data_IF_407607973834
#
_entry.id   IF_407607973834
#
_cell.length_a   1.000
_cell.length_b   1.000
_cell.length_c   1.000
_cell.angle_alpha   90.00
_cell.angle_beta   90.00
_cell.angle_gamma   90.00
#
_symmetry.space_group_name_H-M   'P 1'
#
loop_
_entity.id
_entity.type
_entity.pdbx_description
1 polymer ?
#
# COMPACT_ATOMS: atom_id res chain seq x y z
N UNK A 1 22.06 -20.26 29.91
CA UNK A 1 21.61 -19.66 28.60
C UNK A 1 20.62 -18.66 29.00
N UNK A 2 21.43 -16.71 28.87
CA UNK A 2 21.21 -16.03 28.71
C UNK A 2 20.18 -15.84 27.86
N UNK A 3 18.94 -15.08 28.33
CA UNK A 3 17.82 -14.84 27.77
C UNK A 3 18.20 -13.99 26.37
N UNK A 4 17.58 -14.30 25.18
CA UNK A 4 17.58 -12.94 24.05
C UNK A 4 16.62 -12.09 24.62
N UNK A 5 17.36 -10.77 24.65
CA UNK A 5 16.65 -9.36 25.38
C UNK A 5 16.11 -9.16 23.47
N UNK A 6 14.74 -9.28 23.33
CA UNK A 6 14.34 -8.68 22.46
C UNK A 6 14.48 -6.96 21.85
N UNK A 7 15.01 -6.10 21.14
CA UNK A 7 15.11 -4.65 21.40
C UNK A 7 14.08 -4.01 20.44
N UNK A 8 13.95 -4.55 19.59
CA UNK A 8 13.00 -4.10 18.34
C UNK A 8 11.82 -4.68 17.79
N UNK A 9 10.43 -4.13 17.38
CA UNK A 9 9.61 -5.21 16.81
C UNK A 9 8.91 -4.10 15.76
N UNK A 10 9.12 -4.57 14.74
CA UNK A 10 8.32 -3.99 12.98
C UNK A 10 7.35 -4.91 13.32
N UNK A 11 6.31 -4.02 13.18
CA UNK A 11 4.54 -4.05 13.39
C UNK A 11 4.50 -3.76 11.60
N UNK A 12 3.67 -4.81 10.97
CA UNK A 12 3.31 -4.48 9.56
C UNK A 12 1.72 -4.55 10.13
N UNK A 13 1.15 -2.89 9.73
CA UNK A 13 -0.16 -2.71 9.97
C UNK A 13 -0.80 -2.59 8.80
N UNK A 14 -2.19 -1.72 8.43
CA UNK A 14 -2.19 -0.97 7.21
C UNK A 14 -2.84 0.15 7.40
N UNK A 15 -2.75 0.95 5.73
CA UNK A 15 -3.81 2.46 5.88
C UNK A 15 -5.01 2.53 6.36
N UNK A 16 -5.57 0.50 6.50
CA UNK A 16 -7.00 1.10 6.54
C UNK A 16 -7.59 1.72 7.95
N UNK A 17 -6.59 1.65 8.92
CA UNK A 17 -6.72 2.24 10.08
C UNK A 17 -7.23 3.50 9.94
N UNK A 18 -7.13 4.28 9.03
CA UNK A 18 -7.24 5.60 9.08
C UNK A 18 -9.08 6.06 8.42
N UNK A 19 -9.50 6.85 8.55
CA UNK A 19 -10.81 7.08 8.10
C UNK A 19 -10.83 7.68 6.78
N UNK A 20 -11.91 7.43 5.76
CA UNK A 20 -11.62 8.54 4.61
C UNK A 20 -11.69 10.02 4.74
N UNK A 21 -10.94 10.46 3.77
CA UNK A 21 -10.68 11.98 3.68
C UNK A 21 -10.38 12.62 2.10
N UNK A 22 -11.12 13.59 2.29
CA UNK A 22 -10.36 14.51 0.83
C UNK A 22 -9.21 14.95 0.78
N UNK A 23 -8.48 15.43 2.23
CA UNK A 23 -6.95 15.56 2.68
C UNK A 23 -6.11 14.73 2.41
N UNK A 24 -5.26 14.97 2.60
CA UNK A 24 -3.48 14.26 2.96
C UNK A 24 -4.13 13.33 4.54
N UNK A 25 -3.67 12.52 4.23
CA UNK A 25 -4.16 11.38 5.50
C UNK A 25 -2.48 11.46 5.90
N UNK A 26 -2.60 11.71 7.34
CA UNK A 26 -1.13 11.26 7.84
C UNK A 26 -1.19 10.83 9.48
N UNK A 27 -0.04 10.61 9.92
CA UNK A 27 -0.28 9.79 11.31
C UNK A 27 -0.84 10.30 12.31
N UNK A 28 -0.90 11.21 12.27
CA UNK A 28 -2.07 12.26 13.29
C UNK A 28 -3.84 11.99 12.93
N UNK A 29 -4.00 11.25 11.98
CA UNK A 29 -5.15 11.37 11.24
C UNK A 29 -6.00 10.76 12.18
N UNK A 30 -7.75 10.45 12.46
CA UNK A 30 -8.28 9.91 13.40
C UNK A 30 -8.12 8.44 12.67
N UNK A 31 -8.31 7.80 13.45
CA UNK A 31 -8.00 5.92 13.02
C UNK A 31 -9.68 4.99 13.82
N UNK A 32 -11.00 5.70 13.54
CA UNK A 32 -11.85 5.17 13.88
C UNK A 32 -12.81 4.83 12.53
N UNK A 33 -12.03 4.36 11.64
CA UNK A 33 -13.15 3.55 10.53
C UNK A 33 -14.19 2.88 11.42
N UNK A 34 -15.10 2.80 10.70
CA UNK A 34 -16.56 1.97 11.11
C UNK A 34 -16.35 0.44 10.37
N UNK A 35 -15.42 0.75 9.69
CA UNK A 35 -15.14 -0.91 8.72
C UNK A 35 -14.25 -1.74 9.72
N UNK A 36 -15.04 -3.23 10.16
CA UNK A 36 -14.59 -4.29 10.59
C UNK A 36 -13.25 -4.53 10.89
N UNK A 37 -12.90 -4.82 9.45
CA UNK A 37 -11.09 -4.42 8.86
C UNK A 37 -10.07 -3.49 9.64
N UNK A 38 -10.40 -2.47 9.69
CA UNK A 38 -9.95 -1.41 9.86
C UNK A 38 -9.65 -1.63 11.97
N UNK A 39 -11.05 -1.92 12.45
CA UNK A 39 -11.33 -1.98 13.77
C UNK A 39 -10.12 -3.04 14.22
N UNK A 40 -10.09 -4.16 13.51
CA UNK A 40 -8.94 -5.44 13.61
C UNK A 40 -8.08 -4.90 13.61
N UNK A 41 -7.66 -3.81 12.98
CA UNK A 41 -5.41 -3.54 12.63
C UNK A 41 -5.68 -2.44 14.26
N UNK A 42 -6.00 -1.59 14.00
CA UNK A 42 -6.34 -0.87 15.17
C UNK A 42 -6.54 -1.43 16.49
N UNK A 43 -7.05 -2.56 17.26
CA UNK A 43 -7.00 -3.58 18.03
C UNK A 43 -5.76 -4.17 17.87
N UNK A 44 -4.96 -4.83 16.67
CA UNK A 44 -3.50 -5.11 16.72
C UNK A 44 -2.76 -4.51 17.31
N UNK A 45 -2.55 -2.68 16.42
CA UNK A 45 -1.92 -2.01 17.22
C UNK A 45 -1.55 -1.65 18.08
N UNK A 46 -3.10 -1.82 19.15
CA UNK A 46 -3.33 -1.33 20.43
C UNK A 46 -2.84 -2.62 21.10
N UNK A 47 -2.94 -3.53 20.93
CA UNK A 47 -2.54 -4.98 21.86
C UNK A 47 -0.48 -5.19 21.82
N UNK A 48 -0.30 -4.77 20.49
CA UNK A 48 1.23 -4.45 20.55
C UNK A 48 2.46 -3.50 20.99
N UNK A 49 1.42 -2.60 21.02
CA UNK A 49 2.25 -1.45 21.61
C UNK A 49 1.84 -1.45 23.34
N UNK A 50 1.08 -1.99 23.89
CA UNK A 50 0.92 -2.14 25.10
C UNK A 50 2.05 -2.99 25.55
N UNK A 51 2.13 -4.20 24.56
CA UNK A 51 2.72 -5.46 24.98
C UNK A 51 4.68 -4.76 24.91
N UNK A 52 4.42 -3.73 24.27
CA UNK A 52 6.31 -3.24 23.68
C UNK A 52 6.54 -2.14 25.22
N UNK A 53 5.31 -1.44 25.43
CA UNK A 53 5.74 -0.63 26.50
C UNK A 53 6.22 -1.36 27.75
N UNK A 54 5.39 -1.98 28.25
CA UNK A 54 5.47 -2.91 29.39
C UNK A 54 7.05 -3.69 29.41
N UNK A 55 7.13 -4.20 28.70
CA UNK A 55 8.51 -4.70 28.09
C UNK A 55 9.81 -3.96 27.77
N UNK A 56 9.46 -2.59 27.92
CA UNK A 56 10.62 -1.61 27.03
C UNK A 56 11.28 -1.77 25.73
N UNK A 57 10.36 -2.43 24.81
CA UNK A 57 10.68 -3.19 23.72
C UNK A 57 10.97 -1.99 22.87
N UNK A 58 11.61 -1.25 21.85
CA UNK A 58 11.04 -0.39 20.40
C UNK A 58 10.22 -0.86 19.51
N UNK A 59 9.44 -0.10 19.20
CA UNK A 59 8.26 -0.34 18.43
C UNK A 59 8.26 0.32 17.35
N UNK A 60 8.10 -0.63 16.30
CA UNK A 60 8.31 0.65 14.47
C UNK A 60 6.50 0.04 14.05
N UNK A 61 5.69 1.01 14.28
CA UNK A 61 4.30 0.53 13.12
C UNK A 61 4.78 1.29 11.74
N UNK A 62 4.52 0.24 10.45
CA UNK A 62 4.29 0.14 9.33
C UNK A 62 2.75 0.23 9.01
N UNK A 63 2.46 1.62 7.80
CA UNK A 63 1.06 0.67 7.26
C UNK A 63 1.27 1.51 6.11
N UNK A 64 1.13 0.21 5.49
CA UNK A 64 1.42 0.46 4.28
C UNK A 64 0.23 0.62 3.49
N UNK A 65 0.18 1.11 2.21
CA UNK A 65 -0.89 1.34 0.94
C UNK A 65 -1.12 0.37 -0.07
N UNK A 66 -2.01 0.27 -0.67
CA UNK A 66 -2.27 -0.28 -1.15
C UNK A 66 -0.50 -0.86 -2.11
N UNK A 67 -0.44 -2.56 -1.33
CA UNK A 67 0.77 -3.27 -1.90
C UNK A 67 0.81 -3.78 -3.27
N UNK A 68 1.87 -3.65 -4.22
CA UNK A 68 1.70 -4.14 -5.60
C UNK A 68 3.01 -4.92 -5.58
N UNK A 69 3.14 -5.83 -6.44
CA UNK A 69 4.58 -6.37 -6.87
C UNK A 69 4.03 -8.12 -6.80
N UNK A 70 6.06 -8.55 -7.11
CA UNK A 70 5.90 -10.20 -6.80
C UNK A 70 5.41 -10.65 -5.87
N UNK A 71 4.59 -12.05 -5.93
CA UNK A 71 3.77 -12.52 -4.49
C UNK A 71 2.71 -12.09 -4.02
N UNK A 72 1.90 -11.30 -4.46
CA UNK A 72 0.72 -10.65 -4.36
C UNK A 72 -0.05 -11.61 -5.06
N UNK A 73 -1.16 -12.36 -4.07
CA UNK A 73 -1.87 -13.33 -4.76
C UNK A 73 -3.46 -12.47 -4.63
N UNK A 74 -3.63 -11.23 -4.18
CA UNK A 74 -5.14 -10.39 -4.41
C UNK A 74 -5.57 -10.42 -5.77
N UNK A 75 -6.33 -10.97 -6.06
CA UNK A 75 -6.76 -10.75 -7.49
C UNK A 75 -8.33 -10.62 -7.97
N UNK A 76 -8.52 -8.85 -6.98
CA UNK A 76 -9.71 -8.13 -6.92
C UNK A 76 -9.53 -6.71 -7.92
N UNK A 77 -8.20 -6.72 -7.87
CA UNK A 77 -8.14 -5.18 -8.32
C UNK A 77 -6.55 -4.73 -8.77
N UNK A 78 -6.34 -3.64 -8.82
CA UNK A 78 -4.79 -2.97 -8.95
C UNK A 78 -3.78 -3.59 -10.38
N UNK A 79 -2.78 -3.49 -10.09
CA UNK A 79 -1.51 -3.37 -11.07
C UNK A 79 -1.16 -4.81 -11.50
N UNK A 80 -1.12 -5.80 -10.21
CA UNK A 80 -1.34 -7.26 -10.22
C UNK A 80 -1.98 -8.12 -11.17
N UNK A 81 -3.34 -7.83 -10.65
CA UNK A 81 -4.79 -8.23 -11.73
C UNK A 81 -4.37 -8.26 -13.39
N UNK A 82 -4.33 -6.51 -13.29
CA UNK A 82 -3.89 -5.85 -14.46
C UNK A 82 -2.64 -6.67 -15.36
N UNK A 83 -1.80 -6.90 -14.63
CA UNK A 83 -0.48 -7.45 -15.60
C UNK A 83 -1.21 -9.38 -15.88
N UNK A 84 -2.15 -10.13 -14.77
CA UNK A 84 -2.54 -10.99 -14.81
C UNK A 84 -3.64 -11.28 -16.11
N UNK A 85 -4.48 -10.18 -16.34
CA UNK A 85 -5.26 -10.51 -17.00
C UNK A 85 -5.12 -10.32 -18.21
N UNK A 86 -4.15 -9.48 -18.62
CA UNK A 86 -3.13 -9.40 -20.02
C UNK A 86 -2.42 -10.53 -20.42
N UNK A 87 -1.57 -11.10 -19.51
CA UNK A 87 -0.89 -12.19 -19.61
C UNK A 87 -1.85 -13.17 -20.09
N UNK A 88 -3.15 -13.52 -19.23
CA UNK A 88 -4.13 -14.47 -20.04
C UNK A 88 -4.74 -14.19 -21.19
N UNK A 89 -4.27 -13.07 -21.98
CA UNK A 89 -5.18 -12.90 -23.01
C UNK A 89 -6.73 -12.05 -22.84
N UNK A 90 -7.04 -11.96 -21.31
CA UNK A 90 -8.34 -11.49 -20.95
C UNK A 90 -8.25 -9.83 -20.77
N UNK A 91 -9.30 -9.02 -20.93
CA UNK A 91 -9.53 -7.75 -21.15
C UNK A 91 -9.11 -6.99 -19.57
N UNK A 92 -8.72 -6.01 -19.31
CA UNK A 92 -8.84 -5.38 -18.19
C UNK A 92 -10.27 -4.79 -17.86
N UNK A 93 -10.80 -4.97 -16.84
CA UNK A 93 -12.06 -4.56 -16.45
C UNK A 93 -12.11 -3.33 -15.26
N UNK A 94 -12.38 -2.42 -15.35
CA UNK A 94 -12.60 -1.23 -14.70
C UNK A 94 -13.83 -1.10 -14.48
N UNK A 95 -14.27 -0.39 -13.47
CA UNK A 95 -15.78 0.09 -12.68
C UNK A 95 -15.78 1.49 -12.97
N UNK A 96 -16.78 2.01 -13.65
CA UNK A 96 -17.11 3.13 -13.75
C UNK A 96 -16.36 3.43 -15.33
N UNK A 97 -15.48 4.90 -14.94
CA UNK A 97 -14.36 5.14 -15.87
C UNK A 97 -12.99 5.27 -15.54
N UNK A 98 -13.00 4.31 -14.75
CA UNK A 98 -11.42 3.95 -13.67
C UNK A 98 -10.80 5.05 -12.80
N UNK A 99 -11.53 6.02 -12.72
CA UNK A 99 -11.52 7.40 -12.46
C UNK A 99 -11.05 7.39 -10.53
N UNK A 100 -10.93 6.46 -9.69
CA UNK A 100 -10.70 5.84 -8.71
C UNK A 100 -9.30 6.32 -8.15
N UNK A 101 -8.90 7.38 -7.64
CA UNK A 101 -7.63 7.54 -7.50
C UNK A 101 -7.01 6.89 -6.16
N UNK A 102 -5.68 5.99 -6.03
CA UNK A 102 -5.29 5.40 -5.04
C UNK A 102 -3.60 5.84 -4.97
N UNK A 103 -3.14 5.94 -3.72
CA UNK A 103 -1.75 5.57 -3.89
C UNK A 103 -1.14 3.81 -3.59
N UNK A 104 -0.69 3.44 -4.70
CA UNK A 104 0.49 2.58 -4.56
C UNK A 104 1.30 2.36 -4.66
N UNK A 105 1.80 1.33 -3.86
CA UNK A 105 3.39 1.23 -3.23
C UNK A 105 3.92 -0.68 -3.19
N UNK A 106 5.42 -0.12 -4.40
CA UNK A 106 5.74 -1.63 -4.78
C UNK A 106 6.60 -2.60 -3.47
N UNK A 107 6.04 -3.46 -3.47
CA UNK A 107 6.76 -4.43 -2.07
C UNK A 107 8.01 -4.29 -2.06
N UNK A 108 9.26 -4.11 -2.70
CA UNK A 108 10.49 -3.53 -2.75
C UNK A 108 10.57 -2.73 -1.50
N UNK A 109 9.78 -1.43 -2.18
CA UNK A 109 10.13 -0.20 -1.08
C UNK A 109 9.48 -0.34 0.35
N UNK A 110 8.44 -1.55 0.78
CA UNK A 110 7.65 -1.30 1.78
C UNK A 110 9.10 -3.14 2.29
N UNK A 111 9.80 -3.42 1.83
CA UNK A 111 10.77 -4.21 2.41
C UNK A 111 12.07 -3.10 2.63
N UNK A 112 12.16 -2.27 2.14
CA UNK A 112 13.52 -1.51 2.01
C UNK A 112 12.86 -0.49 3.69
N UNK A 113 11.20 -0.38 3.78
CA UNK A 113 10.86 0.45 4.87
C UNK A 113 11.00 0.14 5.88
N UNK A 114 11.37 -1.56 5.73
CA UNK A 114 11.51 -2.59 7.27
C UNK A 114 12.64 -2.44 7.48
N UNK A 115 13.48 -2.46 6.51
CA UNK A 115 15.01 -2.61 6.53
C UNK A 115 15.76 -1.57 7.08
N UNK A 116 15.51 -0.60 6.63
CA UNK A 116 16.22 0.80 6.65
C UNK A 116 15.56 0.98 8.53
N UNK A 117 14.18 0.71 8.89
CA UNK A 117 13.69 0.63 10.53
C UNK A 117 14.60 0.01 11.28
N UNK A 118 15.00 -1.37 10.74
CA UNK A 118 15.96 -2.09 12.00
C UNK A 118 17.13 -1.09 11.96
N UNK A 119 17.93 -1.10 10.94
CA UNK A 119 19.29 -0.45 10.95
C UNK A 119 19.75 1.06 11.33
N UNK A 120 18.59 1.73 11.25
CA UNK A 120 18.41 3.16 12.21
C UNK A 120 17.79 2.87 13.37
N UNK A 121 16.91 2.13 13.87
CA UNK A 121 16.34 1.74 14.79
C UNK A 121 15.34 2.56 15.16
N UNK A 122 14.18 3.15 14.12
CA UNK A 122 13.40 4.09 13.78
C UNK A 122 12.02 3.72 14.76
N UNK A 123 11.25 4.53 15.59
CA UNK A 123 10.52 4.27 16.66
C UNK A 123 9.31 5.07 16.30
N UNK A 124 8.78 4.43 15.98
CA UNK A 124 6.90 5.32 15.83
C UNK A 124 5.98 4.74 15.05
N UNK A 125 5.21 5.13 14.67
CA UNK A 125 4.23 5.19 13.74
C UNK A 125 4.00 5.63 12.48
N UNK A 126 4.13 4.87 11.16
CA UNK A 126 4.35 5.63 9.82
C UNK A 126 3.99 5.16 8.59
N UNK A 127 3.01 5.87 7.76
CA UNK A 127 2.36 5.29 6.55
C UNK A 127 3.57 5.23 5.87
N UNK A 128 3.29 3.79 5.21
CA UNK A 128 4.29 3.57 3.62
C UNK A 128 3.53 3.70 2.87
N UNK A 129 3.94 5.01 1.71
CA UNK A 129 3.04 5.30 0.93
C UNK A 129 3.98 6.34 -0.21
N UNK A 130 3.57 6.41 -1.45
CA UNK A 130 4.61 6.95 -2.32
C UNK A 130 4.66 8.98 -1.89
N UNK A 131 3.28 8.88 -2.12
CA UNK A 131 3.05 10.30 -1.88
C UNK A 131 1.86 10.44 -3.39
N UNK A 132 1.95 9.63 -4.14
CA UNK A 132 1.66 9.91 -5.23
C UNK A 132 0.14 9.01 -5.87
N UNK A 133 -0.85 9.61 -5.98
CA UNK A 133 -2.15 9.18 -6.11
C UNK A 133 -2.16 8.76 -7.61
N UNK A 134 -2.84 7.95 -8.40
CA UNK A 134 -3.13 7.38 -9.69
C UNK A 134 -4.35 6.69 -9.92
N UNK A 135 -4.90 7.00 -10.65
CA UNK A 135 -6.17 6.58 -10.91
C UNK A 135 -5.75 4.78 -11.79
N UNK A 136 -7.25 3.80 -11.88
CA UNK A 136 -6.55 2.58 -12.04
C UNK A 136 -6.84 2.98 -13.53
N UNK A 137 -7.71 3.79 -14.70
CA UNK A 137 -7.60 3.78 -15.15
C UNK A 137 -5.42 3.97 -15.82
N UNK A 138 -5.43 5.14 -15.50
CA UNK A 138 -3.97 5.58 -15.52
C UNK A 138 -2.86 3.71 -15.34
N UNK A 139 -3.08 3.90 -14.65
CA UNK A 139 -2.50 2.35 -14.09
C UNK A 139 -2.71 1.13 -15.44
N UNK A 140 -3.93 0.69 -15.74
CA UNK A 140 -4.06 -0.05 -16.55
C UNK A 140 -3.40 0.53 -18.41
N UNK A 141 -4.02 1.33 -18.39
CA UNK A 141 -3.10 2.27 -19.39
C UNK A 141 -1.08 1.70 -19.38
N UNK A 142 -0.65 2.10 -18.30
CA UNK A 142 0.68 1.96 -18.00
C UNK A 142 0.60 0.09 -18.02
N UNK A 143 0.63 -0.79 -18.01
CA UNK A 143 0.10 -1.95 -18.07
C UNK A 143 0.12 -2.03 -19.62
N UNK A 144 -0.65 -1.92 -20.21
CA UNK A 144 -1.14 -1.92 -21.36
C UNK A 144 0.05 -1.68 -22.22
N UNK A 145 0.60 -0.32 -21.74
CA UNK A 145 1.87 0.17 -22.70
C UNK A 145 3.35 -1.11 -21.93
N UNK A 146 3.99 -1.19 -20.80
CA UNK A 146 4.85 -1.81 -20.73
C UNK A 146 4.54 -3.45 -21.04
N UNK A 147 3.24 -3.78 -21.96
CA UNK A 147 2.85 -5.33 -22.25
C UNK A 147 3.02 -5.11 -23.74
N UNK A 148 2.67 -4.10 -24.49
CA UNK A 148 3.23 -3.29 -25.96
C UNK A 148 1.75 -3.97 -26.53
N UNK A 149 0.61 -3.79 -25.31
CA UNK A 149 -1.04 -4.28 -25.85
C UNK A 149 -1.57 -2.72 -26.29
N UNK A 150 -2.44 -3.09 -26.97
CA UNK A 150 -3.68 -2.29 -27.23
C UNK A 150 -4.04 -1.86 -26.02
N UNK A 151 -4.50 -0.57 -25.77
CA UNK A 151 -5.36 -0.23 -24.79
C UNK A 151 -7.14 -0.45 -25.31
N UNK A 152 -7.04 -0.93 -26.32
CA UNK A 152 -8.70 -1.77 -26.63
C UNK A 152 -8.86 -2.83 -25.87
N UNK A 153 -7.75 -3.37 -25.32
CA UNK A 153 -7.89 -4.25 -23.95
C UNK A 153 -8.65 -3.75 -22.64
N UNK A 154 -8.59 -2.70 -22.66
CA UNK A 154 -9.24 -2.22 -21.04
C UNK A 154 -11.09 -1.95 -21.48
N UNK A 155 -11.51 -2.22 -20.73
CA UNK A 155 -12.88 -2.07 -20.71
C UNK A 155 -14.04 -1.72 -19.36
N UNK A 156 -14.69 -0.93 -19.50
CA UNK A 156 -15.72 -0.46 -18.56
C UNK A 156 -16.57 -0.80 -17.97
N UNK A 157 -16.84 -1.16 -16.78
CA UNK A 157 -18.56 -1.56 -16.10
C UNK A 157 -19.06 -1.05 -15.46
N UNK A 158 -20.26 -0.54 -15.33
CA UNK A 158 -20.81 0.41 -14.28
C UNK A 158 -20.50 -0.42 -13.28
N UNK A 159 -20.72 0.70 -12.17
CA UNK A 159 -20.62 0.53 -10.93
C UNK A 159 -21.43 0.33 -9.89
N UNK A 160 -21.48 -0.58 -9.03
CA UNK A 160 -22.56 -0.90 -8.66
C UNK A 160 -22.69 -0.30 -6.86
N UNK A 161 -23.48 0.67 -6.51
CA UNK A 161 -23.10 0.89 -5.37
C UNK A 161 -21.83 2.26 -4.54
N UNK A 162 -21.22 2.91 -4.02
CA UNK A 162 -20.86 4.18 -3.82
C UNK A 162 -19.17 3.33 -4.23
N UNK A 163 -18.43 5.01 -4.64
CA UNK A 163 -17.13 4.90 -4.70
C UNK A 163 -16.37 4.09 -3.71
N UNK A 164 -15.27 3.56 -3.44
CA UNK A 164 -14.73 3.68 -2.06
C UNK A 164 -13.39 4.21 -2.16
N UNK A 165 -13.76 4.95 -0.64
CA UNK A 165 -12.75 6.09 -0.23
C UNK A 165 -13.38 7.46 -1.03
N UNK A 166 -14.43 7.28 -0.99
CA UNK A 166 -15.34 8.59 -2.30
C UNK A 166 -14.39 8.54 -3.73
N UNK A 167 -13.87 7.86 -3.77
CA UNK A 167 -12.93 7.88 -5.28
C UNK A 167 -11.27 8.44 -4.85
N UNK A 168 -11.02 8.99 -3.55
CA UNK A 168 -9.30 9.36 -3.48
C UNK A 168 -9.04 8.69 -2.50
N UNK A 169 -7.76 8.43 -2.22
CA UNK A 169 -7.17 8.32 -1.02
C UNK A 169 -5.78 8.77 -0.92
N UNK A 170 -5.12 9.68 -0.62
CA UNK A 170 -4.17 10.38 -0.47
C UNK A 170 -3.09 10.44 0.61
N UNK A 171 -1.81 10.18 0.73
CA UNK A 171 -0.89 10.52 2.14
C UNK A 171 0.05 11.51 2.27
N UNK A 172 -0.03 12.03 3.29
CA UNK A 172 1.43 12.76 3.60
C UNK A 172 2.32 11.53 4.07
N UNK A 173 3.69 11.37 3.11
CA UNK A 173 4.75 11.25 3.98
C UNK A 173 6.00 11.58 4.15
N UNK A 174 5.60 12.87 4.62
CA UNK A 174 7.07 13.92 5.37
C UNK A 174 7.62 13.03 5.95
N UNK A 175 6.62 12.16 6.95
CA UNK A 175 7.18 11.76 8.51
C UNK A 175 8.06 10.91 8.24
N UNK A 176 8.27 9.57 7.46
CA UNK A 176 9.12 8.84 7.29
C UNK A 176 10.41 9.03 6.59
N UNK A 177 9.65 9.82 5.16
CA UNK A 177 10.28 10.46 4.27
C UNK A 177 11.67 11.44 5.18
N UNK A 178 11.29 11.91 5.89
CA UNK A 178 12.69 12.93 6.58
C UNK A 178 13.42 11.72 7.39
N UNK A 179 12.93 11.12 8.29
CA UNK A 179 13.69 10.19 9.15
C UNK A 179 15.15 9.18 7.98
N UNK A 180 14.46 8.66 6.59
CA UNK A 180 15.03 7.95 6.23
C UNK A 180 15.62 8.16 5.01
N UNK A 181 15.23 8.95 4.39
CA UNK A 181 16.16 9.62 2.78
C UNK A 181 15.04 8.24 1.67
N UNK A 182 14.60 8.02 2.31
CA UNK A 182 14.12 6.50 1.15
C UNK A 182 12.89 7.57 0.23
N UNK A 183 13.56 6.48 -1.48
CA UNK A 183 13.01 7.42 -2.26
C UNK A 183 12.26 5.79 -2.59
N UNK A 184 11.11 6.18 -3.55
CA UNK A 184 9.94 5.00 -3.41
C UNK A 184 9.88 5.37 -5.21
N UNK A 185 10.34 3.49 -5.84
CA UNK A 185 9.80 3.21 -7.16
C UNK A 185 8.79 3.68 -7.58
N UNK A 186 8.83 4.60 -8.93
CA UNK A 186 7.53 5.27 -9.72
C UNK A 186 6.81 3.77 -10.16
N UNK A 187 5.76 3.96 -10.33
CA UNK A 187 4.87 2.70 -10.85
C UNK A 187 4.78 2.40 -11.91
N UNK A 188 5.64 2.87 -13.32
CA UNK A 188 5.75 2.49 -14.24
C UNK A 188 6.82 1.26 -14.11
N UNK A 189 8.19 1.97 -13.48
CA UNK A 189 8.91 0.52 -13.12
C UNK A 189 8.69 -0.59 -12.24
N UNK A 190 7.88 -0.11 -11.48
CA UNK A 190 7.33 -0.76 -10.37
C UNK A 190 6.24 -2.07 -11.31
N UNK A 191 5.75 -1.90 -12.12
CA UNK A 191 4.85 -2.38 -13.53
C UNK A 191 5.85 -3.20 -14.17
N UNK A 192 7.11 -2.49 -14.20
CA UNK A 192 8.23 -2.89 -15.55
C UNK A 192 8.83 -4.37 -14.49
N UNK A 193 8.92 -3.99 -13.49
CA UNK A 193 9.74 -4.69 -12.25
C UNK A 193 9.00 -5.83 -12.16
N UNK A 194 7.66 -5.83 -11.90
CA UNK A 194 6.69 -7.08 -11.06
C UNK A 194 6.63 -7.85 -12.86
N UNK A 195 6.25 -7.88 -14.15
CA UNK A 195 6.01 -8.42 -15.65
C UNK A 195 7.30 -8.98 -15.33
N UNK A 196 8.76 -8.73 -15.25
CA UNK A 196 10.17 -9.40 -15.39
C UNK A 196 9.84 -10.68 -14.12
N UNK A 197 9.37 -10.60 -13.19
CA UNK A 197 9.20 -11.74 -12.19
C UNK A 197 8.18 -12.52 -12.09
N UNK A 198 7.09 -12.40 -12.14
CA UNK A 198 5.87 -12.96 -11.92
C UNK A 198 5.54 -14.06 -13.51
N UNK A 199 6.69 -14.05 -14.19
CA UNK A 199 6.79 -14.70 -15.08
C UNK A 199 8.09 -15.56 -15.75
#
# INVERSE_FOLDING_TARGET
>A
MTPIKLKQIIYISSDAVYEDSNDLINEQYNKTSANFHAKMHNERENVITKYCNLENINLTILRPTLVYGPGDTHNGYGPNKFIRDINNNKNIILFGKGEEKRDHIYIKDVVSAVTISIEKNIIGNFTIATGNVISFLDIAKIVCKVKNVSESMIRFKERNGPMPHNGYRAFDVSSFKKKTNLKYLEIEEGIRSSIKKLF
#
